data_IF_786253229772
#
_entry.id   IF_786253229772
#
_cell.length_a   1.000
_cell.length_b   1.000
_cell.length_c   1.000
_cell.angle_alpha   90.00
_cell.angle_beta   90.00
_cell.angle_gamma   90.00
#
_symmetry.space_group_name_H-M   'P 1'
#
loop_
_entity.id
_entity.type
_entity.pdbx_description
1 polymer ?
#
# COMPACT_ATOMS: atom_id res chain seq x y z
N UNK A 1 -11.92 -15.67 18.91
CA UNK A 1 -11.79 -14.75 17.86
C UNK A 1 -10.37 -15.13 17.26
N UNK A 2 -10.04 -16.25 16.63
CA UNK A 2 -8.70 -16.63 16.53
C UNK A 2 -8.42 -17.46 14.57
N UNK A 3 -9.46 -17.48 13.90
CA UNK A 3 -9.77 -17.80 12.78
C UNK A 3 -9.10 -16.66 11.46
N UNK A 4 -9.08 -15.56 12.03
CA UNK A 4 -8.83 -14.59 11.36
C UNK A 4 -6.97 -14.22 11.05
N UNK A 5 -6.06 -14.60 12.16
CA UNK A 5 -4.88 -14.52 12.50
C UNK A 5 -4.20 -15.77 11.41
N UNK A 6 -4.93 -16.53 11.42
CA UNK A 6 -4.36 -18.14 10.58
C UNK A 6 -4.14 -17.37 8.93
N UNK A 7 -5.54 -17.19 8.46
CA UNK A 7 -5.50 -16.71 7.27
C UNK A 7 -5.13 -15.73 7.16
N UNK A 8 -4.52 -14.50 7.75
CA UNK A 8 -3.64 -13.37 7.56
C UNK A 8 -2.15 -14.02 7.63
N UNK A 9 -1.73 -14.71 8.95
CA UNK A 9 -0.29 -15.48 8.47
C UNK A 9 0.22 -15.76 6.98
N UNK A 10 -0.96 -17.13 6.24
CA UNK A 10 -0.75 -17.59 4.99
C UNK A 10 -0.72 -16.71 4.53
N UNK A 11 -0.70 -15.34 3.68
CA UNK A 11 -0.89 -14.35 3.21
C UNK A 11 1.13 -14.00 2.42
N UNK A 12 1.86 -14.71 3.89
CA UNK A 12 3.17 -14.19 4.25
C UNK A 12 3.53 -12.71 4.50
N UNK A 13 4.16 -12.88 6.10
CA UNK A 13 4.50 -11.42 6.76
C UNK A 13 4.58 -10.06 6.04
N UNK A 14 5.10 -10.17 4.89
CA UNK A 14 5.62 -9.42 3.85
C UNK A 14 4.98 -8.77 3.19
N UNK A 15 3.60 -9.91 2.47
CA UNK A 15 2.49 -9.11 2.14
C UNK A 15 1.75 -8.31 2.52
N UNK A 16 1.32 -8.92 4.01
CA UNK A 16 0.52 -8.01 5.34
C UNK A 16 1.26 -6.44 5.47
N UNK A 17 2.68 -6.25 5.44
CA UNK A 17 3.43 -5.80 5.75
C UNK A 17 3.70 -4.49 4.01
N UNK A 18 3.30 -5.20 3.38
CA UNK A 18 3.64 -4.15 2.48
C UNK A 18 1.93 -2.98 2.12
N UNK A 19 0.93 -4.22 2.62
CA UNK A 19 -0.11 -3.37 2.58
C UNK A 19 -0.28 -2.64 3.78
N UNK A 20 0.23 -3.04 4.50
CA UNK A 20 -0.04 -1.82 5.83
C UNK A 20 0.87 -0.79 5.37
N UNK A 21 2.11 -0.80 4.87
CA UNK A 21 2.41 0.18 4.42
C UNK A 21 2.13 0.98 3.52
N UNK A 22 1.35 0.66 2.77
CA UNK A 22 0.97 1.14 1.18
C UNK A 22 -0.42 1.98 1.87
N UNK A 23 -1.17 1.25 2.75
CA UNK A 23 -2.50 2.27 3.53
C UNK A 23 -1.80 3.02 4.41
N UNK A 24 -0.70 2.77 5.00
CA UNK A 24 0.18 4.52 5.69
C UNK A 24 0.67 4.88 5.21
N UNK A 25 1.16 4.85 4.10
CA UNK A 25 1.74 5.84 3.49
C UNK A 25 0.05 6.86 2.46
N UNK A 26 -0.90 6.38 2.27
CA UNK A 26 -1.61 6.92 1.75
C UNK A 26 -2.56 8.02 3.52
N UNK A 27 -2.99 7.31 4.20
CA UNK A 27 -3.18 7.76 5.21
C UNK A 27 -2.50 9.00 5.81
N UNK A 28 -0.97 9.09 6.41
CA UNK A 28 -0.65 9.90 6.52
C UNK A 28 -0.09 11.24 5.88
N UNK A 29 -0.27 10.78 4.67
CA UNK A 29 -0.51 12.20 3.37
C UNK A 29 -1.99 12.63 3.04
N UNK A 30 -2.76 11.97 3.44
CA UNK A 30 -4.33 12.47 3.62
C UNK A 30 -4.59 13.23 4.74
N UNK A 31 -4.54 12.23 5.87
CA UNK A 31 -4.64 12.53 7.39
C UNK A 31 -3.54 14.24 7.64
N UNK A 32 -2.00 14.52 7.05
CA UNK A 32 -1.46 15.88 6.72
C UNK A 32 -1.86 16.96 6.35
N UNK A 33 -2.29 16.41 5.26
CA UNK A 33 -3.25 17.64 4.15
C UNK A 33 -4.75 18.14 4.95
N UNK A 34 -5.37 17.06 5.41
CA UNK A 34 -6.27 17.74 6.59
C UNK A 34 -5.96 18.45 7.62
N UNK A 35 -5.26 18.00 8.06
CA UNK A 35 -4.49 18.84 9.43
C UNK A 35 -4.13 20.09 8.82
N UNK A 36 -3.19 20.26 8.24
CA UNK A 36 -2.82 21.38 7.20
C UNK A 36 -4.47 22.57 6.89
N UNK A 37 -5.32 22.37 7.10
CA UNK A 37 -6.39 22.78 6.72
C UNK A 37 -6.89 23.45 7.69
N UNK A 38 -7.01 22.72 9.71
CA UNK A 38 -7.25 22.83 10.63
C UNK A 38 -6.49 24.14 11.04
N UNK A 39 -4.46 23.66 10.99
CA UNK A 39 -3.70 24.28 11.66
C UNK A 39 -3.24 25.42 10.86
N UNK A 40 -3.40 26.99 10.68
CA UNK A 40 -2.61 28.00 10.65
C UNK A 40 -1.89 28.21 12.06
N UNK A 41 -0.55 28.21 12.03
CA UNK A 41 -0.08 28.99 12.83
C UNK A 41 0.85 28.90 13.77
N UNK A 42 1.00 27.27 13.90
CA UNK A 42 2.04 27.10 15.05
C UNK A 42 2.90 25.90 14.70
N UNK A 43 3.09 25.56 13.52
CA UNK A 43 3.75 24.08 13.77
C UNK A 43 5.38 24.25 12.80
N UNK A 44 6.08 24.20 13.96
CA UNK A 44 7.75 24.49 13.80
C UNK A 44 7.94 23.34 12.59
N UNK A 45 9.56 23.91 11.91
CA UNK A 45 9.71 23.14 11.03
C UNK A 45 10.42 21.47 11.62
N UNK A 46 9.82 20.41 12.16
CA UNK A 46 9.97 19.63 13.11
C UNK A 46 10.36 18.39 11.53
N UNK A 47 10.85 17.52 11.56
CA UNK A 47 10.97 16.24 11.25
C UNK A 47 9.71 15.32 10.62
N UNK A 48 8.73 15.47 11.27
CA UNK A 48 7.19 14.98 11.81
C UNK A 48 6.74 15.64 10.48
N UNK A 49 6.56 17.01 10.24
CA UNK A 49 5.82 17.45 9.10
C UNK A 49 6.50 17.15 7.71
N UNK A 50 7.84 16.84 7.83
CA UNK A 50 8.66 16.77 6.77
C UNK A 50 8.18 15.38 5.81
N UNK A 51 7.80 14.25 6.93
CA UNK A 51 7.60 12.52 6.44
C UNK A 51 6.27 13.04 5.90
N UNK A 52 5.34 13.31 6.08
CA UNK A 52 4.23 13.56 5.01
C UNK A 52 3.97 13.92 4.15
N UNK A 53 4.89 15.20 3.90
CA UNK A 53 4.58 16.10 3.09
C UNK A 53 6.20 15.45 1.71
N UNK A 54 6.97 15.70 2.22
CA UNK A 54 8.05 15.02 1.04
C UNK A 54 8.80 13.31 1.29
N UNK A 55 8.35 12.37 2.05
CA UNK A 55 8.52 11.08 2.42
C UNK A 55 7.60 10.13 1.50
N UNK A 56 6.14 10.39 2.05
CA UNK A 56 4.96 10.00 1.73
C UNK A 56 5.32 9.67 -0.08
N UNK A 57 5.34 10.69 -0.83
CA UNK A 57 5.08 11.00 -2.10
C UNK A 57 6.17 10.44 -2.78
N UNK A 58 7.38 10.39 -2.41
CA UNK A 58 8.66 9.43 -2.44
C UNK A 58 8.75 8.07 -2.70
N UNK A 59 8.06 7.58 -1.23
CA UNK A 59 7.70 6.37 -0.41
C UNK A 59 6.49 5.18 -1.79
N UNK A 60 5.21 5.87 -2.09
CA UNK A 60 4.53 5.82 -2.98
C UNK A 60 4.77 5.18 -3.96
N UNK A 61 5.94 5.19 -5.18
CA UNK A 61 6.38 4.60 -6.36
C UNK A 61 6.76 3.57 -5.69
N UNK A 62 8.28 3.64 -4.54
CA UNK A 62 8.74 2.19 -4.22
C UNK A 62 7.61 1.19 -3.67
N UNK A 63 7.10 1.66 -2.95
CA UNK A 63 5.55 0.79 -2.56
C UNK A 63 5.06 0.00 -3.49
N UNK A 64 4.70 1.07 -4.46
CA UNK A 64 4.07 0.45 -6.12
C UNK A 64 4.81 -0.74 -6.68
N UNK A 65 5.63 -0.66 -6.72
CA UNK A 65 6.61 -1.71 -7.59
C UNK A 65 6.82 -2.64 -6.28
N UNK A 66 6.80 -2.90 -5.53
CA UNK A 66 6.92 -3.60 -4.15
C UNK A 66 5.93 -4.94 -4.23
N UNK A 67 4.80 -4.10 -4.01
CA UNK A 67 3.14 -4.87 -4.24
C UNK A 67 3.20 -5.29 -6.36
N UNK A 68 3.71 -5.19 -6.94
CA UNK A 68 3.89 -4.96 -8.27
C UNK A 68 4.45 -6.42 -8.46
N UNK A 69 5.26 -6.44 -7.58
CA UNK A 69 6.66 -7.67 -7.30
C UNK A 69 5.66 -8.37 -6.80
N UNK A 70 5.14 -8.45 -5.89
CA UNK A 70 4.32 -9.40 -4.91
C UNK A 70 2.98 -10.20 -6.04
N UNK A 71 2.62 -8.98 -6.71
CA UNK A 71 1.67 -9.83 -7.69
C UNK A 71 1.97 -10.74 -8.69
N UNK A 72 3.47 -9.87 -9.60
CA UNK A 72 4.16 -11.25 -10.50
C UNK A 72 4.61 -12.52 -9.70
N UNK A 73 4.63 -12.78 -8.44
CA UNK A 73 5.22 -13.75 -7.75
C UNK A 73 3.52 -14.72 -7.54
N UNK A 74 2.70 -13.86 -6.94
CA UNK A 74 1.55 -14.49 -6.92
C UNK A 74 0.93 -15.37 -8.14
N UNK A 75 1.17 -14.65 -9.34
CA UNK A 75 0.96 -15.14 -10.58
C UNK A 75 1.93 -15.99 -11.12
N UNK A 76 3.13 -16.35 -10.58
CA UNK A 76 3.60 -17.13 -10.78
C UNK A 76 3.63 -18.33 -10.35
N UNK A 77 3.31 -18.03 -9.31
CA UNK A 77 2.90 -19.75 -8.41
C UNK A 77 1.45 -20.00 -8.64
N UNK A 78 0.75 -19.03 -9.49
CA UNK A 78 -0.66 -19.70 -9.84
C UNK A 78 -0.44 -20.36 -10.75
N UNK A 79 0.46 -20.20 -11.56
CA UNK A 79 0.64 -20.85 -13.32
C UNK A 79 1.58 -22.06 -12.57
N UNK A 80 1.80 -22.58 -11.64
CA UNK A 80 2.79 -23.88 -11.33
C UNK A 80 1.93 -24.83 -10.53
N UNK A 81 1.02 -24.32 -9.83
CA UNK A 81 -0.19 -24.89 -9.19
C UNK A 81 -1.58 -25.29 -10.11
N UNK A 82 -1.87 -26.08 -9.49
CA UNK A 82 -3.14 -26.35 -9.64
C UNK A 82 -4.57 -26.83 -9.00
N UNK A 83 -5.37 -26.40 -9.13
CA UNK A 83 -6.79 -27.10 -8.28
C UNK A 83 -6.89 -25.93 -7.43
N UNK A 84 -7.19 -26.25 -5.85
CA UNK A 84 -7.72 -25.47 -5.20
C UNK A 84 -6.31 -24.06 -4.95
N UNK A 85 -5.42 -24.87 -4.60
CA UNK A 85 -4.37 -23.54 -4.68
C UNK A 85 -3.74 -22.42 -5.76
N UNK A 86 -4.30 -23.00 -7.12
CA UNK A 86 -4.71 -21.92 -8.09
C UNK A 86 -5.40 -20.79 -7.62
N UNK A 87 -6.37 -21.49 -7.19
CA UNK A 87 -7.99 -20.41 -7.10
C UNK A 87 -7.49 -19.53 -5.59
N UNK A 88 -6.79 -19.91 -5.09
CA UNK A 88 -6.48 -18.82 -4.05
C UNK A 88 -5.39 -17.97 -4.34
N UNK A 89 -4.16 -18.32 -5.05
CA UNK A 89 -3.19 -17.39 -5.68
C UNK A 89 -3.65 -16.44 -6.77
N UNK A 90 -5.02 -16.93 -7.14
CA UNK A 90 -5.28 -16.15 -8.10
C UNK A 90 -6.56 -14.84 -7.39
N UNK A 91 -7.15 -15.10 -6.25
CA UNK A 91 -7.56 -14.30 -5.59
C UNK A 91 -6.81 -13.22 -4.72
N UNK A 92 -5.13 -14.02 -4.26
CA UNK A 92 -4.34 -12.88 -3.96
C UNK A 92 -4.10 -11.89 -4.57
N UNK A 93 -3.61 -12.31 -5.85
CA UNK A 93 -3.45 -11.13 -6.91
C UNK A 93 -4.41 -10.25 -7.61
N UNK A 94 -5.87 -10.68 -7.14
CA UNK A 94 -6.61 -9.66 -7.43
C UNK A 94 -6.94 -8.67 -6.31
N UNK A 95 -6.39 -8.96 -5.18
CA UNK A 95 -6.34 -7.54 -4.13
C UNK A 95 -5.25 -7.24 -4.16
N UNK A 96 -3.61 -7.70 -4.50
CA UNK A 96 -2.67 -7.06 -5.15
C UNK A 96 -2.59 -5.95 -5.70
N UNK A 97 -3.78 -6.39 -7.39
CA UNK A 97 -3.96 -5.56 -8.12
C UNK A 97 -5.18 -4.21 -7.49
N UNK A 98 -5.60 -4.60 -6.75
CA UNK A 98 -6.75 -3.74 -6.08
C UNK A 98 -6.15 -2.97 -5.28
N UNK A 99 -4.88 -3.19 -4.41
CA UNK A 99 -4.31 -2.18 -3.78
C UNK A 99 -3.37 -1.21 -5.07
N UNK A 100 -2.68 -1.87 -6.03
CA UNK A 100 -1.90 -1.01 -7.05
C UNK A 100 -2.90 -0.24 -7.28
N UNK A 101 -3.99 -0.39 -7.94
CA UNK A 101 -5.00 0.52 -8.84
C UNK A 101 -5.32 1.56 -7.38
N UNK A 102 -5.43 1.25 -6.74
CA UNK A 102 -6.16 2.23 -5.28
C UNK A 102 -4.54 3.44 -5.25
N UNK A 103 -3.41 2.99 -5.08
CA UNK A 103 -2.36 3.49 -5.19
C UNK A 103 -2.25 4.63 -6.75
N UNK A 104 -2.37 4.11 -7.35
CA UNK A 104 -2.51 4.81 -8.79
C UNK A 104 -3.28 5.76 -8.67
N UNK A 105 -4.51 5.60 -8.38
CA UNK A 105 -5.80 6.47 -8.49
C UNK A 105 -5.96 7.70 -7.35
N UNK A 106 -5.11 7.06 -6.47
CA UNK A 106 -4.55 8.43 -5.26
C UNK A 106 -3.48 9.68 -5.52
N UNK A 107 -2.08 8.60 -6.11
CA UNK A 107 -1.09 9.17 -6.07
C UNK A 107 -0.47 10.11 -7.90
N UNK A 108 -1.36 9.12 -8.73
CA UNK A 108 -1.65 9.93 -10.26
C UNK A 108 -1.98 11.39 -10.31
N UNK A 109 -2.69 12.15 -9.44
CA UNK A 109 -3.71 13.36 -9.69
C UNK A 109 -2.22 14.15 -8.86
N UNK A 110 -1.52 13.72 -7.63
CA UNK A 110 -0.35 14.70 -7.41
C UNK A 110 0.45 14.12 -8.21
N UNK A 111 1.09 13.64 -9.01
CA UNK A 111 2.47 13.75 -9.54
C UNK A 111 2.17 14.26 -10.79
N UNK A 112 0.70 14.59 -11.35
CA UNK A 112 0.36 15.13 -12.37
C UNK A 112 0.46 16.86 -12.32
N UNK A 113 0.18 17.13 -11.04
CA UNK A 113 0.17 18.43 -10.30
C UNK A 113 2.16 19.02 -9.87
N UNK A 114 2.55 18.13 -10.11
CA UNK A 114 3.80 18.27 -9.18
C UNK A 114 5.04 18.86 -10.85
#
# INVERSE_FOLDING_TARGET
>A
MSRISSRLASLGFLRLGLFVLAVANIVLHAGYQLAGIIVTSAQESSVWTSIPSLIAPVMAPILMVLVLFDYIMSRVRAADESGEQRVYYLWISRIELLAIGLMLAYWIPFFLTL
#
